data_IF_896450887308
#
_entry.id   IF_896450887308
#
_cell.length_a   1.000
_cell.length_b   1.000
_cell.length_c   1.000
_cell.angle_alpha   90.00
_cell.angle_beta   90.00
_cell.angle_gamma   90.00
#
_symmetry.space_group_name_H-M   'P 1'
#
loop_
_entity.id
_entity.type
_entity.pdbx_description
1 polymer ?
#
# COMPACT_ATOMS: atom_id res chain seq x y z
N UNK A 1 -2.33 -16.04 -9.92
CA UNK A 1 -2.08 -15.61 -11.59
C UNK A 1 -2.88 -14.65 -11.87
N UNK A 2 -4.08 -14.40 -11.68
CA UNK A 2 -4.80 -13.55 -12.31
C UNK A 2 -4.54 -12.43 -12.08
N UNK A 3 -3.98 -11.47 -11.20
CA UNK A 3 -3.42 -10.31 -10.82
C UNK A 3 -2.24 -10.21 -11.72
N UNK A 4 -1.33 -10.96 -11.77
CA UNK A 4 0.08 -10.51 -11.98
C UNK A 4 0.58 -11.09 -13.06
N UNK A 5 -0.21 -12.19 -13.92
CA UNK A 5 0.11 -12.62 -15.03
C UNK A 5 0.79 -13.73 -14.61
N UNK A 6 0.98 -15.12 -15.90
CA UNK A 6 2.47 -15.57 -15.69
C UNK A 6 3.26 -15.31 -16.88
N UNK A 7 4.61 -15.42 -16.35
CA UNK A 7 5.87 -14.61 -16.51
C UNK A 7 5.86 -14.39 -18.21
N UNK A 8 6.72 -12.89 -18.30
CA UNK A 8 7.36 -12.68 -19.47
C UNK A 8 7.46 -11.32 -19.32
N UNK A 9 8.61 -11.00 -20.01
CA UNK A 9 9.50 -9.62 -20.16
C UNK A 9 8.43 -8.08 -20.66
N UNK A 10 7.35 -8.83 -21.41
CA UNK A 10 6.53 -8.39 -22.19
C UNK A 10 4.82 -7.63 -21.64
N UNK A 11 4.99 -7.95 -20.73
CA UNK A 11 3.34 -7.66 -19.83
C UNK A 11 3.79 -6.32 -18.95
N UNK A 12 2.97 -5.18 -18.90
CA UNK A 12 3.31 -4.17 -18.29
C UNK A 12 3.08 -4.43 -16.44
N UNK A 13 3.95 -3.99 -15.85
CA UNK A 13 3.83 -3.85 -14.43
C UNK A 13 2.34 -4.03 -13.73
N UNK A 14 1.79 -5.35 -12.93
CA UNK A 14 0.95 -4.84 -12.23
C UNK A 14 1.14 -3.53 -11.42
N UNK A 15 -0.03 -2.78 -11.57
CA UNK A 15 0.49 -1.65 -10.13
C UNK A 15 -0.92 -1.92 -9.26
N UNK A 16 -0.90 -1.82 -8.29
CA UNK A 16 -2.22 -2.54 -7.53
C UNK A 16 -2.29 -1.67 -6.31
N UNK A 17 -3.29 -0.58 -5.88
CA UNK A 17 -3.75 0.25 -4.56
C UNK A 17 -4.64 -0.57 -3.83
N UNK A 18 -3.87 -0.89 -2.95
CA UNK A 18 -5.30 -1.28 -1.84
C UNK A 18 -5.37 -0.10 -0.87
N UNK A 19 -6.90 0.06 -0.54
CA UNK A 19 -7.71 1.03 -0.24
C UNK A 19 -8.38 0.41 0.87
N UNK A 20 -9.32 1.09 2.02
CA UNK A 20 -9.93 0.71 2.56
C UNK A 20 -9.65 0.56 4.59
N UNK A 21 -10.15 -0.12 5.36
CA UNK A 21 -9.63 0.59 6.63
C UNK A 21 -9.15 -1.19 7.25
N UNK A 22 -8.23 -1.58 8.09
CA UNK A 22 -8.21 -2.62 8.60
C UNK A 22 -7.18 -3.94 7.16
N UNK A 23 -6.09 -4.47 7.73
CA UNK A 23 -6.04 -6.11 6.99
C UNK A 23 -5.22 -5.70 5.68
N UNK A 24 -4.79 -4.18 4.88
CA UNK A 24 -4.37 -3.77 4.25
C UNK A 24 -2.72 -4.67 4.01
N UNK A 25 -1.87 -3.87 5.31
CA UNK A 25 -0.71 -3.71 5.35
C UNK A 25 -0.46 -5.02 5.43
N UNK A 26 -1.07 -6.04 6.03
CA UNK A 26 -0.95 -7.47 6.23
C UNK A 26 -1.47 -8.47 4.75
N UNK A 27 -1.95 -7.93 3.84
CA UNK A 27 -2.28 -8.28 3.08
C UNK A 27 -1.05 -8.05 1.52
N UNK A 28 -1.18 -6.71 1.71
CA UNK A 28 0.42 -6.28 1.01
C UNK A 28 1.39 -7.14 1.17
N UNK A 29 2.00 -7.19 2.63
CA UNK A 29 2.97 -8.02 2.60
C UNK A 29 2.87 -9.18 2.78
N UNK A 30 2.09 -10.20 2.75
CA UNK A 30 1.65 -11.66 2.25
C UNK A 30 2.16 -11.17 0.90
N UNK A 31 1.36 -10.83 -0.06
CA UNK A 31 1.50 -10.84 -1.41
C UNK A 31 2.92 -10.35 -2.11
N UNK A 32 3.53 -9.63 -1.29
CA UNK A 32 4.69 -9.45 -1.86
C UNK A 32 6.22 -10.41 -1.10
N UNK A 33 5.57 -11.07 -0.23
CA UNK A 33 6.31 -12.52 -0.07
C UNK A 33 6.08 -13.33 -1.03
N UNK A 34 4.84 -13.70 -1.01
CA UNK A 34 4.25 -14.85 -2.20
C UNK A 34 4.66 -14.55 -3.92
N UNK A 35 5.11 -13.06 -3.99
CA UNK A 35 5.42 -13.09 -5.60
C UNK A 35 7.61 -12.70 -5.29
N UNK A 36 7.99 -13.25 -4.06
CA UNK A 36 9.24 -12.31 -4.00
C UNK A 36 10.05 -12.79 -4.63
N UNK A 37 10.06 -13.68 -5.54
CA UNK A 37 11.02 -14.00 -6.91
C UNK A 37 11.16 -13.50 -8.25
N UNK A 38 10.46 -12.30 -7.45
CA UNK A 38 10.10 -10.97 -8.90
C UNK A 38 10.32 -10.20 -8.03
N UNK A 39 11.05 -8.72 -9.01
CA UNK A 39 11.10 -7.48 -8.86
C UNK A 39 9.83 -6.64 -8.44
N UNK A 40 9.62 -6.64 -6.96
CA UNK A 40 8.38 -6.31 -6.23
C UNK A 40 8.55 -4.57 -5.24
N UNK A 41 7.54 -3.77 -5.81
CA UNK A 41 7.82 -2.89 -4.93
C UNK A 41 6.58 -2.44 -4.03
N UNK A 42 6.70 -2.62 -2.32
CA UNK A 42 6.06 -1.63 -1.96
C UNK A 42 5.85 -0.19 -1.66
N UNK A 43 5.13 0.79 -2.01
CA UNK A 43 4.77 2.34 -1.41
C UNK A 43 3.82 2.69 -1.10
N UNK A 44 3.69 3.61 -0.07
CA UNK A 44 2.54 4.38 0.17
C UNK A 44 2.08 5.28 -0.80
N UNK A 45 0.21 5.37 -0.80
CA UNK A 45 -0.01 6.35 -1.24
C UNK A 45 -0.08 7.83 -1.08
N UNK A 46 0.30 7.67 0.32
CA UNK A 46 -0.40 8.98 1.69
C UNK A 46 1.02 8.92 2.51
N UNK A 47 1.05 8.11 3.49
CA UNK A 47 1.53 7.56 4.02
C UNK A 47 1.25 5.83 4.49
N UNK A 48 2.59 4.94 5.20
CA UNK A 48 2.31 3.83 6.18
C UNK A 48 3.50 3.84 7.11
N UNK A 49 2.94 3.15 8.19
CA UNK A 49 4.39 2.46 9.09
C UNK A 49 5.56 1.86 8.22
N UNK A 50 6.42 2.12 8.46
CA UNK A 50 8.00 1.30 8.32
C UNK A 50 7.78 0.11 8.96
N UNK A 51 7.65 -1.04 8.47
CA UNK A 51 7.80 -2.07 9.34
C UNK A 51 9.24 -2.21 10.26
N UNK A 52 8.81 -2.78 11.26
CA UNK A 52 9.82 -2.99 12.01
C UNK A 52 11.60 -3.75 11.61
N UNK A 53 12.27 -3.17 11.57
CA UNK A 53 13.19 -4.14 11.49
C UNK A 53 13.47 -5.95 11.59
N UNK A 54 12.63 -5.90 13.07
CA UNK A 54 12.86 -7.56 13.53
C UNK A 54 11.95 -8.31 12.50
N UNK A 55 10.61 -7.63 11.90
CA UNK A 55 9.62 -8.54 11.10
C UNK A 55 10.20 -8.63 9.19
N UNK A 56 11.48 -8.51 9.17
CA UNK A 56 11.90 -8.55 7.65
C UNK A 56 10.58 -9.02 6.65
N UNK A 57 10.01 -7.63 6.43
CA UNK A 57 8.90 -7.62 5.38
C UNK A 57 9.63 -7.30 4.01
N UNK A 58 11.14 -6.85 3.65
CA UNK A 58 11.35 -6.46 2.58
C UNK A 58 12.88 -6.51 3.04
N UNK A 59 13.68 -7.21 1.57
CA UNK A 59 14.74 -7.23 0.83
C UNK A 59 16.15 -5.79 1.10
N UNK A 60 14.93 -4.95 0.85
CA UNK A 60 15.85 -3.74 0.65
C UNK A 60 14.68 -2.51 0.83
N UNK A 61 15.11 -1.45 1.49
CA UNK A 61 14.86 0.01 2.03
C UNK A 61 15.10 0.98 0.78
N UNK A 62 14.49 1.79 0.23
CA UNK A 62 14.59 2.86 -0.29
C UNK A 62 14.09 4.14 0.05
N UNK A 63 14.70 5.49 0.81
CA UNK A 63 14.32 6.53 1.49
C UNK A 63 14.21 7.70 -0.36
N UNK A 64 13.24 7.90 -0.91
CA UNK A 64 13.46 8.14 -2.41
C UNK A 64 13.50 7.09 -3.23
N UNK A 65 13.58 7.11 -4.31
CA UNK A 65 13.42 6.86 -5.88
C UNK A 65 13.95 5.26 -6.20
N UNK A 66 13.41 4.37 -5.65
CA UNK A 66 13.96 3.01 -5.91
C UNK A 66 15.21 2.80 -6.95
N UNK A 67 16.24 2.37 -6.58
CA UNK A 67 17.41 2.04 -7.79
C UNK A 67 16.74 1.01 -8.99
N UNK A 68 17.40 0.13 -10.04
CA UNK A 68 17.04 -0.79 -10.71
C UNK A 68 16.22 -1.73 -10.12
N UNK A 69 15.37 -2.51 -10.89
CA UNK A 69 14.82 -3.43 -10.34
C UNK A 69 15.28 -4.91 -9.96
N UNK A 70 15.37 -5.02 -9.02
CA UNK A 70 16.15 -6.78 -8.98
C UNK A 70 14.95 -7.52 -8.23
N UNK A 71 14.88 -8.92 -8.60
CA UNK A 71 14.04 -9.90 -7.57
C UNK A 71 14.02 -9.51 -6.13
N UNK A 72 12.97 -9.88 -5.50
CA UNK A 72 12.96 -9.31 -4.24
C UNK A 72 11.74 -8.59 -3.95
N UNK A 73 11.79 -7.80 -2.72
CA UNK A 73 10.46 -6.87 -2.10
C UNK A 73 11.66 -5.78 -1.88
N UNK A 74 11.45 -4.54 -2.52
CA UNK A 74 11.68 -3.35 -2.27
C UNK A 74 10.59 -2.40 -1.79
N UNK A 75 10.73 -2.14 -0.79
CA UNK A 75 10.18 -0.98 0.31
C UNK A 75 10.60 0.40 -0.21
N UNK A 76 9.91 1.44 -0.70
CA UNK A 76 10.42 3.17 -1.37
C UNK A 76 9.19 4.10 -0.53
N UNK A 77 9.77 5.10 -0.58
CA UNK A 77 9.09 6.25 0.19
C UNK A 77 9.67 7.51 0.52
N UNK A 78 8.83 8.63 0.92
CA UNK A 78 10.25 9.53 1.44
C UNK A 78 9.71 9.53 3.11
N UNK A 79 11.04 9.34 4.04
CA UNK A 79 10.90 9.13 5.00
C UNK A 79 10.22 10.25 6.27
N UNK A 80 9.24 10.73 7.19
CA UNK A 80 9.27 11.75 7.70
C UNK A 80 9.32 11.41 9.14
N UNK A 81 10.48 11.88 9.73
CA UNK A 81 11.27 11.91 10.92
C UNK A 81 9.90 12.48 11.95
N UNK A 82 9.50 13.78 12.08
CA UNK A 82 8.23 13.94 12.93
C UNK A 82 7.57 13.20 13.28
N UNK A 83 6.62 12.20 12.25
CA UNK A 83 5.99 11.35 11.93
C UNK A 83 5.92 9.68 12.59
N UNK A 84 7.49 9.27 12.02
CA UNK A 84 8.03 8.36 11.94
C UNK A 84 7.38 7.48 10.96
N UNK A 85 6.38 8.13 9.67
CA UNK A 85 6.19 7.67 8.78
C UNK A 85 7.13 7.42 7.32
N UNK A 86 6.62 6.67 6.81
CA UNK A 86 7.21 6.58 5.03
C UNK A 86 5.72 7.03 4.73
N UNK A 87 6.15 8.18 3.68
CA UNK A 87 5.36 8.44 2.81
C UNK A 87 5.61 8.75 1.65
N UNK A 88 4.57 8.72 0.34
CA UNK A 88 4.64 8.61 -1.21
C UNK A 88 5.56 9.16 -1.83
N UNK A 89 6.01 8.47 -2.61
CA UNK A 89 7.39 9.14 -4.16
C UNK A 89 6.21 10.22 -4.05
N UNK A 90 7.08 11.47 -4.82
CA UNK A 90 6.59 12.05 -5.76
C UNK A 90 5.91 11.21 -7.19
N UNK A 91 4.82 12.14 -7.33
CA UNK A 91 3.79 11.13 -8.48
C UNK A 91 4.54 11.30 -9.82
N UNK A 92 5.80 11.95 -10.15
CA UNK A 92 6.58 11.23 -11.60
C UNK A 92 7.20 10.71 -11.17
N UNK A 93 8.20 10.55 -9.90
CA UNK A 93 8.93 9.16 -9.56
C UNK A 93 8.09 8.35 -9.13
N UNK A 94 7.03 7.94 -9.01
CA UNK A 94 6.28 6.71 -8.53
C UNK A 94 5.79 6.37 -10.36
N UNK A 95 5.60 7.59 -11.22
CA UNK A 95 5.37 7.34 -12.93
C UNK A 95 6.62 6.36 -13.22
N UNK A 96 7.68 6.94 -12.92
CA UNK A 96 8.72 6.17 -13.45
C UNK A 96 9.54 4.91 -12.71
N UNK A 97 9.06 5.05 -11.38
CA UNK A 97 9.37 3.38 -10.73
C UNK A 97 8.67 2.38 -11.13
N UNK A 98 7.26 2.88 -11.29
CA UNK A 98 6.04 1.68 -11.94
C UNK A 98 6.99 0.60 -13.17
N UNK A 99 7.48 1.27 -13.82
CA UNK A 99 7.79 0.61 -15.51
C UNK A 99 9.02 -0.58 -15.48
N UNK A 100 9.98 -0.52 -14.02
CA UNK A 100 11.17 -1.12 -13.83
C UNK A 100 10.44 -2.31 -13.28
N UNK A 101 9.53 -2.41 -12.63
CA UNK A 101 8.98 -3.98 -11.35
C UNK A 101 8.16 -4.30 -11.80
N UNK A 102 8.33 -6.03 -11.65
CA UNK A 102 7.16 -7.12 -12.08
C UNK A 102 6.05 -6.35 -12.01
N UNK A 103 5.45 -6.14 -10.42
CA UNK A 103 4.14 -5.80 -9.14
C UNK A 103 4.69 -4.33 -8.90
N UNK A 104 3.78 -3.79 -8.50
CA UNK A 104 4.08 -2.47 -7.33
C UNK A 104 2.48 -2.72 -6.69
N UNK A 105 2.88 -2.38 -5.17
CA UNK A 105 1.75 -2.93 -4.65
C UNK A 105 1.99 -1.37 -3.24
N UNK A 106 0.05 -0.88 -3.66
CA UNK A 106 0.24 0.66 -3.11
C UNK A 106 -0.58 0.74 -2.04
N UNK A 107 0.05 1.12 -0.73
CA UNK A 107 -1.02 1.23 0.51
C UNK A 107 -1.68 2.78 0.39
N UNK A 108 -2.74 2.74 0.46
CA UNK A 108 -3.65 3.87 0.39
C UNK A 108 -4.30 3.66 1.53
N UNK A 109 -4.80 4.94 2.00
CA UNK A 109 -6.43 4.86 2.83
C UNK A 109 -5.83 4.65 4.97
N UNK A 110 -5.30 5.42 4.93
CA UNK A 110 -4.52 5.78 6.92
C UNK A 110 -6.10 5.59 7.10
N UNK A 111 -6.51 4.54 8.27
CA UNK A 111 -7.87 4.60 9.30
C UNK A 111 -7.00 5.02 10.92
N UNK A 112 -6.01 5.07 10.53
CA UNK A 112 -5.33 5.41 12.11
C UNK A 112 -5.50 4.23 12.77
N UNK A 113 -5.25 3.04 12.67
CA UNK A 113 -5.40 1.60 13.11
C UNK A 113 -6.88 1.39 13.65
N UNK A 114 -7.81 2.14 13.26
CA UNK A 114 -8.82 1.69 13.59
C UNK A 114 -9.69 0.80 12.55
N UNK A 115 -10.70 -0.09 12.75
CA UNK A 115 -10.82 -1.16 11.84
C UNK A 115 -11.64 -0.55 10.69
N UNK A 116 -12.33 0.53 10.62
CA UNK A 116 -13.44 0.94 10.24
C UNK A 116 -12.93 3.11 9.84
N UNK A 117 -13.46 3.61 8.77
CA UNK A 117 -13.19 4.89 9.15
C UNK A 117 -14.42 5.18 8.03
N UNK A 118 -14.98 6.91 8.22
CA UNK A 118 -15.35 7.52 7.23
C UNK A 118 -14.33 8.39 6.61
N UNK A 119 -14.61 8.33 5.27
CA UNK A 119 -13.57 8.45 3.88
C UNK A 119 -14.02 10.37 3.83
N UNK A 120 -12.91 11.29 3.84
CA UNK A 120 -12.91 12.34 3.62
C UNK A 120 -12.99 12.45 2.19
N UNK A 121 -13.72 13.94 1.48
CA UNK A 121 -13.70 14.37 0.04
C UNK A 121 -12.69 13.68 -0.99
N UNK A 122 -11.41 13.93 -0.43
CA UNK A 122 -10.14 13.81 -1.08
C UNK A 122 -9.63 12.25 -0.91
N UNK A 123 -10.24 11.34 -0.32
CA UNK A 123 -10.11 9.99 -0.43
C UNK A 123 -10.88 8.54 -0.97
N UNK A 124 -10.40 7.79 -1.53
CA UNK A 124 -9.29 7.28 -1.57
C UNK A 124 -8.14 7.86 -2.21
N UNK A 125 -7.20 8.34 -1.83
CA UNK A 125 -5.85 8.60 -2.47
C UNK A 125 -5.53 7.05 -3.60
N UNK A 126 -5.92 7.68 -4.75
CA UNK A 126 -5.37 6.07 -5.53
C UNK A 126 -4.52 6.53 -6.90
N UNK A 127 -3.29 6.44 -7.07
CA UNK A 127 -2.61 7.07 -8.28
C UNK A 127 -2.84 6.66 -9.60
N UNK A 128 -3.32 7.57 -10.60
CA UNK A 128 -3.47 7.40 -11.85
C UNK A 128 -2.82 6.34 -12.72
N UNK A 129 -1.34 6.04 -12.64
CA UNK A 129 -0.78 4.61 -12.62
C UNK A 129 -1.13 3.38 -12.36
N UNK A 130 -1.86 3.49 -11.21
CA UNK A 130 -3.31 2.39 -10.78
C UNK A 130 -3.82 1.74 -11.85
N UNK A 131 -3.53 0.01 -11.90
CA UNK A 131 -3.93 -0.63 -12.98
C UNK A 131 -5.46 -1.35 -12.47
N UNK A 132 -5.35 -1.68 -11.30
CA UNK A 132 -6.08 -2.48 -10.01
C UNK A 132 -6.32 -1.68 -8.51
N UNK A 133 -7.27 -1.46 -8.56
CA UNK A 133 -7.87 -0.84 -6.50
C UNK A 133 -8.63 -2.21 -6.26
N UNK A 134 -8.25 -2.47 -4.92
CA UNK A 134 -8.21 -3.29 -3.80
C UNK A 134 -8.83 -2.96 -3.08
N UNK A 135 -10.30 -2.80 -2.53
CA UNK A 135 -10.92 -2.54 -1.41
C UNK A 135 -10.49 -3.65 -0.46
N UNK A 136 -10.26 -3.10 0.85
CA UNK A 136 -9.61 -4.23 2.58
C UNK A 136 -10.92 -3.38 3.29
N UNK A 137 -11.67 -4.60 3.80
CA UNK A 137 -12.53 -4.00 4.94
C UNK A 137 -12.51 -5.21 6.03
N UNK A 138 -12.44 -5.27 7.24
CA UNK A 138 -12.34 -6.08 8.49
C UNK A 138 -13.52 -6.66 8.49
N UNK A 139 -14.35 -7.91 8.35
CA UNK A 139 -15.79 -8.49 9.12
C UNK A 139 -15.84 -8.60 10.26
N UNK A 140 -15.07 -8.51 11.01
CA UNK A 140 -14.87 -8.44 12.95
C UNK A 140 -15.42 -7.92 13.34
N UNK A 141 -15.76 -6.00 13.07
CA UNK A 141 -16.66 -5.11 13.68
C UNK A 141 -17.91 -5.25 13.10
N UNK A 142 -18.61 -6.04 12.60
CA UNK A 142 -20.02 -6.31 12.27
C UNK A 142 -20.58 -6.37 13.56
N UNK A 143 -21.54 -6.22 13.64
CA UNK A 143 -22.49 -6.06 15.00
C UNK A 143 -22.29 -5.10 16.19
N UNK A 144 -20.95 -4.81 16.39
CA UNK A 144 -20.77 -3.90 17.14
C UNK A 144 -21.57 -2.50 17.21
N UNK A 145 -21.00 -2.01 17.85
CA UNK A 145 -22.10 -0.32 18.48
C UNK A 145 -21.17 0.48 17.78
N UNK A 146 -21.52 1.43 17.12
CA UNK A 146 -20.87 2.63 16.09
C UNK A 146 -20.62 3.67 17.15
N UNK A 147 -18.55 3.33 17.01
CA UNK A 147 -18.41 4.52 18.14
C UNK A 147 -17.08 4.60 17.75
N UNK A 148 -16.41 6.47 18.17
CA UNK A 148 -15.01 6.05 17.49
C UNK A 148 -14.15 5.61 18.84
N UNK A 149 -14.01 4.60 18.94
CA UNK A 149 -13.49 3.51 19.45
C UNK A 149 -13.18 2.35 18.27
N UNK A 150 -14.09 2.40 17.28
CA UNK A 150 -13.81 1.42 16.24
C UNK A 150 -14.02 2.02 14.93
N UNK A 151 -14.31 3.38 14.34
CA UNK A 151 -14.49 4.41 13.45
C UNK A 151 -13.57 5.16 13.50
N UNK A 152 -12.45 5.43 11.97
CA UNK A 152 -12.11 6.37 12.42
C UNK A 152 -12.76 7.73 11.51
N UNK A 153 -12.99 9.10 11.91
CA UNK A 153 -13.80 10.06 11.47
C UNK A 153 -15.23 9.64 11.61
N UNK A 154 -15.89 9.35 12.76
CA UNK A 154 -16.84 8.94 12.90
C UNK A 154 -18.22 9.83 12.56
N UNK A 155 -18.18 11.27 12.57
CA UNK A 155 -19.20 11.90 11.60
C UNK A 155 -19.15 12.07 10.37
N UNK A 156 -18.05 11.85 9.40
CA UNK A 156 -18.45 11.43 8.21
C UNK A 156 -18.88 10.22 7.86
N UNK A 157 -18.53 9.02 9.07
CA UNK A 157 -19.06 7.53 8.79
C UNK A 157 -20.29 7.41 8.50
N UNK A 158 -21.31 8.29 9.53
CA UNK A 158 -23.14 8.20 9.75
C UNK A 158 -23.45 9.69 8.49
N UNK A 159 -22.70 9.86 8.08
CA UNK A 159 -23.87 10.46 6.84
C UNK A 159 -24.54 9.78 5.46
#
# INVERSE_FOLDING_TARGET
EFLFGAGGRENAPAVVTFVGSGGKTSLIWLLARFLARRAILVTPSTKIFVPAPEEKCFDRYCEGIPAAPVPGITLAGCFNAETGKLESLPTAALEKAVRGYDAVLIEGDGAKELPLKGWAEHEPVVPSVTNVTVGVLPLWPLGMPVSEKIIHRLPLFCE
#
